data_IF_710501877938
#
_entry.id   IF_710501877938
#
_cell.length_a   1.000
_cell.length_b   1.000
_cell.length_c   1.000
_cell.angle_alpha   90.00
_cell.angle_beta   90.00
_cell.angle_gamma   90.00
#
_symmetry.space_group_name_H-M   'P 1'
#
loop_
_entity.id
_entity.type
_entity.pdbx_description
1 polymer ?
#
# COMPACT_ATOMS: atom_id res chain seq x y z
N UNK A 1 13.05 11.44 6.74
CA UNK A 1 11.84 12.29 6.49
C UNK A 1 11.00 11.35 6.26
N UNK A 2 9.99 12.02 6.18
CA UNK A 2 8.61 11.21 6.16
C UNK A 2 7.57 11.17 5.30
N UNK A 3 7.46 9.70 4.23
CA UNK A 3 6.77 9.75 3.12
C UNK A 3 5.02 9.91 3.28
N UNK A 4 4.79 10.14 4.38
CA UNK A 4 3.06 10.85 4.39
C UNK A 4 3.54 12.10 3.69
N UNK A 5 4.52 13.06 4.28
CA UNK A 5 4.25 14.20 3.80
C UNK A 5 4.69 14.79 2.55
N UNK A 6 4.97 13.80 1.21
CA UNK A 6 4.52 13.81 0.05
C UNK A 6 3.76 12.98 -0.90
N UNK A 7 2.32 12.39 0.40
CA UNK A 7 1.34 11.10 -0.64
C UNK A 7 0.34 12.32 -1.20
N UNK A 8 0.23 13.32 -0.68
CA UNK A 8 -1.09 14.39 -1.23
C UNK A 8 -0.50 14.93 -2.38
N UNK A 9 0.76 15.03 -2.91
CA UNK A 9 1.61 15.32 -4.48
C UNK A 9 1.22 14.53 -5.15
N UNK A 10 1.38 13.14 -4.68
CA UNK A 10 1.30 11.99 -5.59
C UNK A 10 -0.45 11.77 -6.47
N UNK A 11 -1.04 11.89 -4.90
CA UNK A 11 -2.99 11.37 -5.20
C UNK A 11 -3.11 12.86 -5.96
N UNK A 12 -2.93 14.08 -5.93
CA UNK A 12 -3.43 14.86 -7.04
C UNK A 12 -3.04 14.60 -8.60
N UNK A 13 -2.64 13.48 -9.03
CA UNK A 13 -2.47 12.99 -10.15
C UNK A 13 -3.92 12.23 -10.48
N UNK A 14 -4.65 11.85 -9.62
CA UNK A 14 -5.90 11.58 -9.79
C UNK A 14 -6.87 12.14 -10.35
N UNK A 15 -7.74 11.93 -11.81
CA UNK A 15 -8.77 13.09 -12.27
C UNK A 15 -9.69 11.95 -12.77
N UNK A 16 -10.60 11.89 -12.06
CA UNK A 16 -12.07 11.88 -12.45
C UNK A 16 -11.99 9.80 -12.83
N UNK A 17 -11.03 9.24 -12.09
CA UNK A 17 -11.21 7.43 -12.07
C UNK A 17 -9.89 7.50 -12.98
N UNK A 18 -8.85 8.53 -13.37
CA UNK A 18 -7.93 7.67 -13.89
C UNK A 18 -6.41 8.93 -13.00
N UNK A 19 -5.05 7.82 -13.35
CA UNK A 19 -3.95 8.58 -12.63
C UNK A 19 -3.27 9.04 -14.27
N UNK A 20 -2.77 10.17 -13.91
CA UNK A 20 -1.90 10.69 -14.20
C UNK A 20 -0.59 10.99 -13.79
N UNK A 21 0.76 11.21 -13.83
CA UNK A 21 2.00 11.95 -13.41
C UNK A 21 2.22 13.54 -13.90
N UNK A 22 1.00 13.50 -15.13
CA UNK A 22 1.05 15.25 -16.15
C UNK A 22 0.37 15.99 -14.95
N UNK A 23 -0.54 15.49 -13.84
CA UNK A 23 -1.54 15.89 -12.95
C UNK A 23 -0.83 16.77 -11.66
N UNK A 24 -0.27 16.04 -11.54
CA UNK A 24 0.54 16.56 -10.29
C UNK A 24 0.57 17.77 -10.37
N UNK A 25 0.98 18.32 -9.11
CA UNK A 25 0.85 19.77 -9.15
C UNK A 25 2.06 20.27 -8.84
N UNK A 26 3.12 19.22 -8.22
CA UNK A 26 4.27 20.25 -8.58
C UNK A 26 5.52 18.66 -8.25
N UNK A 27 6.33 18.49 -9.51
CA UNK A 27 7.51 17.76 -8.99
C UNK A 27 8.52 17.94 -7.46
N UNK A 28 8.58 18.10 -6.35
CA UNK A 28 10.08 18.03 -5.45
C UNK A 28 11.17 18.04 -6.11
N UNK A 29 12.06 18.76 -5.80
CA UNK A 29 13.24 18.76 -6.21
C UNK A 29 14.23 17.79 -6.12
N UNK A 30 13.64 17.01 -5.09
CA UNK A 30 14.21 16.08 -4.22
C UNK A 30 13.52 14.35 -4.93
N UNK A 31 12.93 14.39 -6.20
CA UNK A 31 11.88 13.42 -6.52
C UNK A 31 12.54 12.83 -8.10
N UNK A 32 13.69 11.66 -7.24
CA UNK A 32 14.16 11.18 -7.99
C UNK A 32 13.63 9.79 -8.71
N UNK A 33 13.49 8.79 -9.57
CA UNK A 33 12.49 7.63 -9.83
C UNK A 33 12.43 6.98 -8.83
N UNK A 34 12.90 6.54 -7.88
CA UNK A 34 12.69 5.87 -7.03
C UNK A 34 11.33 6.54 -5.95
N UNK A 35 11.38 7.76 -5.63
CA UNK A 35 10.36 8.59 -4.83
C UNK A 35 8.92 8.39 -5.88
N UNK A 36 9.52 8.56 -7.14
CA UNK A 36 8.23 8.51 -8.25
C UNK A 36 7.82 7.02 -8.36
N UNK A 37 8.20 5.82 -8.22
CA UNK A 37 7.83 4.39 -8.41
C UNK A 37 7.41 4.39 -6.83
N UNK A 38 7.77 4.48 -5.81
CA UNK A 38 6.86 4.28 -4.55
C UNK A 38 5.58 4.64 -4.37
N UNK A 39 5.30 5.86 -4.88
CA UNK A 39 4.49 6.47 -4.31
C UNK A 39 3.16 6.60 -5.83
N UNK A 40 3.90 6.56 -6.96
CA UNK A 40 2.71 6.63 -8.10
C UNK A 40 2.51 5.09 -9.04
N UNK A 41 3.47 4.27 -9.06
CA UNK A 41 3.52 3.28 -9.54
C UNK A 41 2.47 2.35 -9.51
N UNK A 42 1.92 1.88 -8.07
CA UNK A 42 0.53 1.49 -7.86
C UNK A 42 -0.28 1.95 -8.54
N UNK A 43 -0.37 3.48 -8.15
CA UNK A 43 -1.66 4.23 -9.02
C UNK A 43 -1.78 3.94 -10.48
N UNK A 44 -0.66 3.81 -11.33
CA UNK A 44 -0.62 4.02 -12.99
C UNK A 44 -1.16 2.45 -13.21
N UNK A 45 -0.69 1.29 -12.51
CA UNK A 45 -1.08 0.19 -12.87
C UNK A 45 -2.27 -0.14 -12.21
N UNK A 46 -2.94 0.85 -11.20
CA UNK A 46 -4.38 0.16 -11.38
C UNK A 46 -5.66 1.33 -11.89
N UNK A 47 -4.74 2.28 -13.18
CA UNK A 47 -4.98 3.32 -13.62
C UNK A 47 -6.22 2.51 -14.96
N UNK A 48 -7.42 2.78 -15.46
CA UNK A 48 -7.79 2.38 -16.42
C UNK A 48 -7.15 2.70 -17.68
N UNK A 49 -6.96 1.49 -18.81
CA UNK A 49 -6.25 1.96 -19.86
C UNK A 49 -4.67 2.03 -20.33
N UNK A 50 -3.88 1.88 -18.63
CA UNK A 50 -3.12 1.89 -18.63
C UNK A 50 -2.34 0.50 -19.15
N UNK A 51 -1.07 0.13 -19.59
CA UNK A 51 -0.19 -0.82 -20.36
C UNK A 51 1.14 -0.67 -19.24
N UNK A 52 1.85 -1.91 -19.11
CA UNK A 52 3.02 -2.04 -19.46
C UNK A 52 4.01 -1.25 -19.64
N UNK A 53 3.74 -0.97 -21.12
CA UNK A 53 4.50 -0.35 -22.32
C UNK A 53 4.22 1.28 -21.82
N UNK A 54 3.63 1.57 -21.18
CA UNK A 54 3.31 3.06 -21.05
C UNK A 54 3.87 3.20 -19.10
N UNK A 55 4.19 1.96 -18.72
CA UNK A 55 4.89 2.33 -17.53
C UNK A 55 6.30 2.14 -17.18
N UNK A 56 6.84 1.22 -18.87
CA UNK A 56 8.28 1.40 -19.33
C UNK A 56 8.66 2.71 -20.02
N UNK A 57 7.90 3.38 -20.63
CA UNK A 57 8.30 5.06 -21.13
C UNK A 57 8.25 5.72 -20.05
N UNK A 58 7.45 5.86 -18.77
CA UNK A 58 7.63 6.37 -17.93
C UNK A 58 9.08 6.46 -17.15
N UNK A 59 9.89 5.55 -17.45
CA UNK A 59 11.01 4.71 -17.15
C UNK A 59 11.14 4.39 -15.67
N UNK A 60 10.18 3.45 -15.42
CA UNK A 60 9.97 2.90 -13.98
C UNK A 60 10.04 1.32 -14.59
N UNK A 61 11.14 0.94 -15.30
CA UNK A 61 11.16 -0.40 -15.88
C UNK A 61 12.35 -1.26 -14.83
N UNK A 62 13.05 -0.09 -14.45
CA UNK A 62 14.17 -0.75 -13.40
C UNK A 62 13.64 -1.26 -12.02
N UNK A 63 11.89 -0.60 -11.78
CA UNK A 63 11.55 -0.88 -10.58
C UNK A 63 11.11 -2.76 -10.43
N UNK A 64 11.63 -3.33 -9.35
CA UNK A 64 11.17 -5.16 -8.89
C UNK A 64 9.19 -4.90 -9.25
N UNK A 65 8.81 -4.20 -9.11
CA UNK A 65 7.33 -3.84 -9.11
C UNK A 65 6.74 -4.28 -10.55
N UNK A 66 7.50 -3.86 -11.44
CA UNK A 66 7.01 -4.22 -13.05
C UNK A 66 6.86 -6.00 -13.16
N UNK A 67 7.44 -7.15 -11.76
CA UNK A 67 6.72 -8.02 -11.96
C UNK A 67 5.30 -7.85 -10.89
N UNK A 68 4.81 -7.90 -10.43
CA UNK A 68 3.72 -7.26 -9.56
C UNK A 68 2.47 -6.32 -10.96
N UNK A 69 3.14 -5.25 -11.60
CA UNK A 69 2.31 -5.10 -12.74
C UNK A 69 2.09 -6.09 -13.36
N UNK A 70 2.80 -7.01 -14.44
CA UNK A 70 3.16 -7.92 -14.80
C UNK A 70 1.32 -8.92 -14.60
N UNK A 71 1.74 -9.48 -12.98
CA UNK A 71 0.83 -10.10 -12.81
C UNK A 71 -0.80 -9.38 -12.62
N UNK A 72 -0.89 -8.23 -12.29
CA UNK A 72 -2.17 -7.12 -12.56
C UNK A 72 -3.02 -7.44 -13.36
N UNK A 73 -1.69 -7.24 -14.71
CA UNK A 73 -2.45 -6.74 -15.74
C UNK A 73 -2.55 -8.24 -16.27
N UNK A 74 -2.30 -9.20 -16.66
CA UNK A 74 -1.93 -10.66 -16.90
C UNK A 74 -3.73 -11.15 -16.26
N UNK A 75 -4.22 -11.00 -14.93
CA UNK A 75 -5.19 -11.08 -14.48
C UNK A 75 -6.56 -9.83 -14.98
N UNK A 76 -6.12 -9.10 -15.40
CA UNK A 76 -7.20 -8.14 -15.74
C UNK A 76 -7.57 -8.22 -16.88
N UNK A 77 -8.54 -8.12 -17.77
CA UNK A 77 -9.14 -8.15 -19.44
C UNK A 77 -8.71 -6.58 -19.57
N UNK A 78 -7.92 -6.34 -20.28
CA UNK A 78 -7.81 -7.14 -22.11
C UNK A 78 -6.56 -7.89 -21.83
N UNK A 79 -5.50 -7.65 -20.95
CA UNK A 79 -4.19 -7.57 -20.81
C UNK A 79 -3.77 -9.38 -20.69
N UNK A 80 -4.78 -10.17 -20.67
CA UNK A 80 -4.72 -11.48 -20.11
C UNK A 80 -3.60 -12.48 -21.05
N UNK A 81 -3.01 -11.37 -21.90
CA UNK A 81 -1.79 -12.14 -22.60
C UNK A 81 -0.30 -11.63 -22.40
N UNK A 82 0.10 -11.29 -21.26
CA UNK A 82 1.12 -10.72 -20.86
C UNK A 82 2.05 -11.90 -20.48
N UNK A 83 2.62 -12.24 -20.83
CA UNK A 83 4.09 -13.36 -20.59
C UNK A 83 5.01 -12.81 -19.26
N UNK A 84 4.45 -13.97 -18.32
CA UNK A 84 5.17 -13.34 -16.96
C UNK A 84 6.18 -13.79 -16.58
N UNK A 85 6.72 -15.29 -17.75
CA UNK A 85 8.66 -15.51 -17.59
C UNK A 85 9.31 -14.49 -17.86
N UNK A 86 9.05 -13.29 -18.71
CA UNK A 86 9.74 -11.90 -18.56
C UNK A 86 10.10 -11.33 -17.32
N UNK A 87 9.21 -11.79 -16.62
CA UNK A 87 9.43 -10.84 -14.83
C UNK A 87 10.50 -11.68 -13.98
N UNK A 88 10.53 -12.99 -14.32
CA UNK A 88 11.21 -13.90 -13.12
C UNK A 88 12.68 -13.30 -12.92
N UNK A 89 13.51 -12.70 -13.40
CA UNK A 89 14.77 -11.79 -13.09
C UNK A 89 14.60 -10.94 -11.83
N UNK A 90 13.15 -10.28 -11.89
CA UNK A 90 12.78 -9.25 -10.38
C UNK A 90 12.61 -10.41 -9.17
N UNK A 91 12.31 -11.72 -9.00
CA UNK A 91 12.11 -12.71 -8.61
C UNK A 91 13.24 -13.04 -7.62
N UNK A 92 13.95 -13.62 -8.65
CA UNK A 92 15.71 -14.16 -8.23
C UNK A 92 16.25 -13.12 -7.47
N UNK A 93 16.20 -11.77 -8.06
CA UNK A 93 16.91 -10.61 -7.08
C UNK A 93 16.49 -10.57 -6.21
N UNK A 94 14.79 -10.21 -5.73
CA UNK A 94 14.48 -10.39 -4.70
C UNK A 94 14.84 -11.40 -3.96
N UNK A 95 15.04 -12.41 -3.96
CA UNK A 95 15.33 -14.07 -3.61
C UNK A 95 16.87 -13.81 -2.78
N UNK A 96 17.75 -13.22 -3.91
CA UNK A 96 19.02 -12.62 -3.59
C UNK A 96 19.39 -11.98 -2.38
N UNK A 97 18.42 -10.93 -2.90
CA UNK A 97 18.78 -9.50 -1.45
C UNK A 97 18.05 -10.33 -0.14
N UNK A 98 16.98 -11.09 -0.14
CA UNK A 98 16.10 -12.02 0.94
C UNK A 98 17.60 -12.45 2.05
N UNK A 99 18.35 -12.98 1.16
CA UNK A 99 19.13 -14.09 2.18
C UNK A 99 20.84 -13.41 1.61
N UNK A 100 20.73 -11.63 1.82
CA UNK A 100 21.83 -11.17 1.91
C UNK A 100 22.05 -10.97 3.74
N UNK A 101 23.46 -10.83 4.11
CA UNK A 101 23.84 -10.99 5.19
C UNK A 101 23.33 -9.54 6.53
N UNK A 102 22.82 -8.43 5.66
CA UNK A 102 22.63 -7.63 6.44
C UNK A 102 20.74 -7.11 6.36
N UNK A 103 20.92 -8.11 5.36
CA UNK A 103 18.81 -7.89 5.01
C UNK A 103 17.77 -8.12 6.43
N UNK A 104 17.30 -7.32 6.95
CA UNK A 104 16.07 -7.76 8.08
C UNK A 104 15.12 -8.68 7.39
N UNK A 105 15.25 -9.26 6.42
CA UNK A 105 14.23 -10.58 5.77
C UNK A 105 15.16 -12.19 6.90
N UNK A 106 16.42 -12.00 7.05
CA UNK A 106 16.87 -13.48 7.74
C UNK A 106 16.26 -13.49 8.87
N UNK A 107 15.93 -12.31 9.63
CA UNK A 107 15.32 -12.81 11.04
C UNK A 107 13.79 -13.37 10.91
N UNK A 108 13.29 -12.75 9.67
CA UNK A 108 11.82 -12.98 9.25
C UNK A 108 11.90 -14.63 8.50
N UNK A 109 12.81 -14.99 7.91
CA UNK A 109 13.04 -16.22 6.88
C UNK A 109 13.03 -17.34 8.49
N UNK A 110 13.84 -16.95 9.22
CA UNK A 110 13.89 -18.03 10.08
C UNK A 110 12.80 -18.31 11.40
N UNK A 111 11.37 -17.30 10.94
CA UNK A 111 10.51 -16.56 12.27
C UNK A 111 9.48 -17.23 11.06
N UNK A 112 9.07 -16.92 9.92
CA UNK A 112 7.81 -17.22 9.09
C UNK A 112 8.59 -18.27 7.59
N UNK A 113 9.23 -20.07 8.39
CA UNK A 113 9.99 -20.45 7.54
C UNK A 113 8.88 -21.49 6.23
N UNK A 114 7.46 -21.28 6.51
CA UNK A 114 6.59 -21.53 4.92
C UNK A 114 6.18 -20.11 3.73
N UNK A 115 6.19 -19.14 4.71
CA UNK A 115 6.45 -17.92 3.67
C UNK A 115 7.94 -17.82 2.91
N UNK A 116 8.93 -18.35 3.41
CA UNK A 116 10.21 -17.98 2.98
C UNK A 116 10.21 -19.37 1.96
N UNK A 117 9.60 -20.48 2.22
CA UNK A 117 9.74 -21.46 1.33
C UNK A 117 8.62 -21.36 -0.16
N UNK A 118 7.78 -20.88 0.43
CA UNK A 118 6.38 -20.22 -0.76
C UNK A 118 7.22 -19.46 -1.60
N UNK A 119 8.28 -18.17 -0.91
CA UNK A 119 8.83 -17.17 -1.93
C UNK A 119 9.98 -17.68 -2.69
N UNK A 120 10.41 -18.41 -1.85
CA UNK A 120 11.59 -18.92 -2.80
C UNK A 120 11.15 -20.04 -4.24
N UNK A 121 10.01 -20.32 -3.90
CA UNK A 121 9.13 -21.75 -5.06
C UNK A 121 8.15 -20.68 -5.87
N UNK A 122 8.43 -19.42 -5.80
CA UNK A 122 6.82 -18.78 -6.16
C UNK A 122 7.25 -18.29 -7.80
N UNK A 123 6.46 -18.75 -8.47
CA UNK A 123 6.24 -18.18 -10.01
C UNK A 123 4.98 -17.23 -10.15
N UNK A 124 5.34 -16.65 -11.14
CA UNK A 124 3.90 -15.07 -11.17
C UNK A 124 2.65 -16.09 -11.49
N UNK A 125 2.62 -17.01 -12.35
CA UNK A 125 1.48 -17.55 -13.00
C UNK A 125 1.05 -18.58 -11.53
N UNK A 126 1.49 -18.71 -10.72
CA UNK A 126 1.03 -19.84 -9.27
C UNK A 126 0.65 -18.63 -8.56
N UNK A 127 0.56 -17.37 -8.27
CA UNK A 127 0.37 -16.12 -7.77
C UNK A 127 -1.42 -16.66 -7.53
N UNK A 128 -1.68 -17.22 -6.07
CA UNK A 128 -3.38 -17.53 -6.15
C UNK A 128 -3.45 -19.53 -6.24
N UNK A 129 -2.67 -20.08 -6.83
CA UNK A 129 -2.65 -21.67 -6.58
C UNK A 129 -2.16 -22.42 -5.72
N UNK A 130 -2.17 -21.93 -4.39
CA UNK A 130 -2.14 -22.23 -3.67
C UNK A 130 -3.48 -21.77 -2.12
N UNK A 131 -4.15 -22.84 -1.98
CA UNK A 131 -5.33 -22.47 -0.63
C UNK A 131 -4.43 -22.89 0.75
N UNK A 132 -3.40 -23.10 0.69
CA UNK A 132 -2.84 -23.63 1.97
C UNK A 132 -2.86 -22.69 3.51
N UNK A 133 -3.73 -23.50 4.29
CA UNK A 133 -4.22 -22.55 5.64
C UNK A 133 -2.90 -22.42 6.30
N UNK A 134 -1.87 -23.64 6.42
CA UNK A 134 -0.36 -22.94 7.59
C UNK A 134 -0.31 -21.59 6.88
N UNK A 135 0.36 -22.05 5.00
CA UNK A 135 0.55 -20.71 4.63
C UNK A 135 -0.27 -19.65 5.01
N UNK A 136 -1.13 -19.40 4.47
CA UNK A 136 -2.62 -18.12 4.31
C UNK A 136 -2.34 -17.83 6.31
N UNK A 137 -2.02 -18.65 7.41
CA UNK A 137 -2.05 -18.03 8.58
C UNK A 137 -0.69 -17.42 8.75
N UNK A 138 1.25 -18.09 8.46
CA UNK A 138 1.53 -17.52 7.73
C UNK A 138 1.72 -15.92 7.75
N UNK A 139 1.03 -16.10 6.90
CA UNK A 139 1.29 -14.92 5.70
C UNK A 139 0.72 -13.57 6.45
N UNK A 140 -0.91 -13.63 7.11
CA UNK A 140 -1.28 -12.80 8.25
C UNK A 140 -0.52 -12.38 9.44
N UNK A 141 0.49 -13.36 10.16
CA UNK A 141 1.52 -13.22 10.78
C UNK A 141 2.65 -12.79 10.17
N UNK A 142 2.82 -12.66 9.39
CA UNK A 142 4.06 -11.86 8.48
C UNK A 142 4.13 -11.01 8.57
N UNK A 143 2.71 -9.96 7.83
CA UNK A 143 2.38 -8.94 7.46
C UNK A 143 2.04 -8.28 9.15
N UNK A 144 1.74 -8.87 10.06
CA UNK A 144 1.36 -7.70 11.51
C UNK A 144 2.67 -7.85 11.93
N UNK A 145 3.47 -8.19 11.88
CA UNK A 145 5.27 -7.96 12.30
C UNK A 145 5.82 -7.37 11.55
N UNK A 146 5.67 -6.85 10.30
CA UNK A 146 6.79 -6.32 9.34
C UNK A 146 6.21 -4.94 10.47
N UNK A 147 4.62 -4.54 10.98
CA UNK A 147 4.07 -3.56 11.11
C UNK A 147 3.75 -3.41 12.91
N UNK A 148 5.34 -4.08 13.89
CA UNK A 148 5.32 -4.22 14.77
C UNK A 148 4.21 -5.06 15.51
N UNK A 149 3.52 -5.70 15.25
CA UNK A 149 2.13 -6.39 15.60
C UNK A 149 1.17 -5.15 16.01
N UNK A 150 1.19 -4.00 15.70
CA UNK A 150 -0.01 -3.15 16.15
C UNK A 150 0.17 -2.66 17.52
N UNK A 151 1.79 -2.90 18.30
CA UNK A 151 2.17 -2.39 19.41
C UNK A 151 2.77 -0.78 19.39
N UNK A 152 2.05 0.06 20.10
CA UNK A 152 2.73 1.37 20.22
C UNK A 152 3.39 1.08 21.82
N UNK A 153 4.64 1.88 21.50
CA UNK A 153 5.14 2.18 22.68
C UNK A 153 4.61 4.10 23.49
N UNK A 154 4.58 4.32 24.39
CA UNK A 154 4.55 5.12 25.31
C UNK A 154 5.33 5.41 25.98
N UNK A 155 6.34 7.27 25.62
CA UNK A 155 6.94 7.74 26.17
C UNK A 155 6.86 8.73 27.04
N UNK A 156 7.12 9.34 27.68
CA UNK A 156 7.01 10.85 28.46
C UNK A 156 8.52 11.73 27.80
N UNK A 157 8.35 12.47 27.14
CA UNK A 157 9.82 13.25 26.56
C UNK A 157 9.38 14.65 26.84
N UNK A 158 10.43 15.52 27.77
CA UNK A 158 10.70 16.48 28.33
C UNK A 158 10.94 17.22 26.51
N UNK A 159 9.80 19.05 26.46
CA UNK A 159 10.24 19.47 25.46
C UNK A 159 11.73 20.04 25.35
N UNK A 160 12.20 20.08 24.16
CA UNK A 160 13.66 21.12 23.81
C UNK A 160 12.85 22.71 24.38
N UNK A 161 11.87 23.07 24.00
CA UNK A 161 11.23 24.18 24.36
C UNK A 161 11.17 24.31 25.91
N UNK A 162 11.81 25.10 26.74
CA UNK A 162 11.57 25.47 28.10
C UNK A 162 9.72 25.43 28.72
N UNK A 163 9.44 26.06 27.65
CA UNK A 163 8.04 26.47 28.23
C UNK A 163 6.77 25.39 27.79
N UNK A 164 7.20 24.33 27.02
CA UNK A 164 6.47 23.10 26.85
C UNK A 164 6.18 22.13 27.74
N UNK A 165 7.12 22.07 28.71
CA UNK A 165 6.91 20.95 29.47
C UNK A 165 6.84 19.54 29.29
N UNK A 166 6.31 18.74 30.04
CA UNK A 166 6.58 16.64 29.43
C UNK A 166 5.14 16.61 28.39
N UNK A 167 5.55 16.42 27.26
CA UNK A 167 4.41 15.53 26.21
C UNK A 167 5.08 14.19 26.23
N UNK A 168 3.44 13.33 25.86
CA UNK A 168 3.82 12.13 25.71
C UNK A 168 4.12 11.84 24.03
N UNK A 169 5.26 11.27 23.73
CA UNK A 169 5.04 10.39 22.45
C UNK A 169 4.86 8.82 22.20
N UNK A 170 3.49 8.59 21.48
CA UNK A 170 2.93 7.28 20.76
C UNK A 170 4.17 7.23 19.26
N UNK A 171 4.77 6.16 19.69
CA UNK A 171 5.89 5.32 18.58
C UNK A 171 5.48 4.04 18.55
N UNK A 172 5.26 4.25 17.39
CA UNK A 172 5.50 2.76 16.64
C UNK A 172 6.31 1.67 16.98
N UNK A 173 6.24 0.21 17.60
CA UNK A 173 7.08 -0.96 18.37
C UNK A 173 8.46 -0.72 17.65
N UNK A 174 9.16 -0.76 18.10
CA UNK A 174 10.92 -0.80 16.76
C UNK A 174 11.36 -2.08 16.66
N UNK A 175 10.56 -2.98 17.07
CA UNK A 175 9.99 -4.30 16.18
C UNK A 175 9.25 -4.31 14.74
N UNK A 176 8.80 -3.42 14.56
CA UNK A 176 8.10 -2.87 13.08
C UNK A 176 9.66 -2.59 11.93
N UNK A 177 9.50 -2.94 10.75
CA UNK A 177 9.99 -3.22 9.63
C UNK A 177 9.86 -2.45 8.55
N UNK A 178 9.61 -0.86 8.48
CA UNK A 178 8.94 0.00 7.57
C UNK A 178 10.23 -0.34 6.47
N UNK A 179 11.70 -0.62 6.74
CA UNK A 179 12.75 -0.64 4.89
C UNK A 179 12.33 -1.47 4.37
N UNK A 180 11.39 -2.52 4.83
CA UNK A 180 11.09 -3.87 3.97
C UNK A 180 10.21 -2.69 2.79
N UNK A 181 9.68 -2.02 3.12
CA UNK A 181 8.58 -1.80 2.24
C UNK A 181 9.25 -0.49 0.90
N UNK A 182 10.97 -0.15 1.29
CA UNK A 182 11.84 -0.24 0.20
C UNK A 182 12.28 -0.89 -0.41
N UNK A 183 13.42 -2.11 0.38
CA UNK A 183 14.45 -2.59 0.05
C UNK A 183 13.54 -4.29 -1.01
N UNK A 184 12.19 -4.63 -0.51
CA UNK A 184 11.21 -6.00 -0.46
C UNK A 184 9.89 -6.12 -0.71
N UNK A 185 9.27 -4.56 -1.34
CA UNK A 185 8.27 -4.13 -1.81
C UNK A 185 7.72 -4.87 -2.19
N UNK A 186 8.11 -5.75 -3.41
CA UNK A 186 7.84 -6.65 -4.61
C UNK A 186 7.09 -8.00 -3.43
N UNK A 187 7.76 -8.55 -3.13
CA UNK A 187 7.27 -9.61 -1.69
C UNK A 187 6.18 -9.40 -1.02
N UNK A 188 6.57 -8.48 -0.14
CA UNK A 188 5.25 -7.70 0.37
C UNK A 188 3.43 -7.30 -0.25
N UNK A 189 4.03 -7.16 -1.38
CA UNK A 189 2.70 -6.83 -2.60
C UNK A 189 2.01 -8.55 -3.01
N UNK A 190 3.16 -9.58 -3.53
CA UNK A 190 2.93 -10.46 -3.62
C UNK A 190 2.39 -11.56 -2.71
N UNK A 191 2.65 -11.53 -1.55
CA UNK A 191 1.97 -11.77 -0.39
C UNK A 191 0.61 -11.72 0.31
N UNK A 192 0.28 -10.09 -0.23
CA UNK A 192 -0.43 -9.45 0.12
C UNK A 192 -1.37 -9.89 -1.55
N UNK A 193 -1.39 -10.18 -2.46
CA UNK A 193 -1.79 -10.70 -3.69
C UNK A 193 -2.52 -12.34 -2.93
N UNK A 194 -2.06 -12.90 -2.74
CA UNK A 194 -2.18 -14.19 -2.46
C UNK A 194 -3.32 -14.32 -1.37
N UNK A 195 -2.80 -13.35 -0.41
CA UNK A 195 -3.79 -13.23 0.65
C UNK A 195 -5.34 -12.77 0.52
N UNK A 196 -4.76 -11.74 -0.45
CA UNK A 196 -6.64 -11.21 -0.81
C UNK A 196 -7.28 -12.28 -2.22
N UNK A 197 -6.55 -12.70 -2.79
CA UNK A 197 -7.13 -13.88 -3.57
C UNK A 197 -8.23 -14.90 -2.56
N UNK A 198 -7.15 -15.25 -1.46
CA UNK A 198 -7.78 -16.51 -0.46
C UNK A 198 -8.37 -16.14 0.42
N UNK A 199 -8.48 -15.02 1.17
CA UNK A 199 -8.74 -14.46 2.51
C UNK A 199 -8.97 -12.66 2.05
N UNK A 200 -9.47 -12.31 1.63
CA UNK A 200 -9.99 -10.70 0.89
C UNK A 200 -10.22 -10.00 2.32
N UNK A 201 -11.38 -11.04 3.24
CA UNK A 201 -11.78 -10.20 4.75
C UNK A 201 -10.41 -10.68 5.89
N UNK A 202 -9.17 -10.67 5.65
CA UNK A 202 -8.26 -11.22 6.69
C UNK A 202 -8.18 -9.86 7.34
N UNK A 203 -8.54 -10.62 8.80
CA UNK A 203 -8.00 -9.64 9.95
C UNK A 203 -6.92 -8.83 10.17
N UNK A 204 -5.96 -9.78 9.76
CA UNK A 204 -4.72 -8.92 9.40
C UNK A 204 -4.19 -7.90 9.08
N UNK A 205 -4.88 -8.18 7.57
CA UNK A 205 -5.30 -6.62 6.67
C UNK A 205 -5.88 -5.72 7.20
N UNK A 206 -6.70 -5.72 7.90
CA UNK A 206 -7.32 -4.67 8.10
C UNK A 206 -6.86 -4.37 9.44
N UNK A 207 -6.16 -4.55 10.27
CA UNK A 207 -5.37 -4.54 11.38
C UNK A 207 -4.03 -3.82 11.10
N UNK A 208 -3.23 -4.16 10.30
CA UNK A 208 -2.35 -3.75 9.40
C UNK A 208 -2.68 -2.22 8.31
N UNK A 209 -3.62 -2.51 8.10
CA UNK A 209 -4.04 -0.52 7.54
C UNK A 209 -4.16 0.43 8.15
N UNK A 210 -4.59 -0.11 9.86
CA UNK A 210 -5.20 0.70 10.69
C UNK A 210 -3.87 1.25 11.08
N UNK A 211 -2.60 0.36 10.74
CA UNK A 211 -1.53 0.99 11.60
C UNK A 211 -0.49 2.01 11.12
N UNK A 212 -0.12 3.01 12.16
CA UNK A 212 0.66 3.95 11.15
C UNK A 212 2.10 3.86 11.02
N UNK A 213 2.34 3.70 10.14
CA UNK A 213 3.78 2.89 10.04
C UNK A 213 4.71 4.10 9.43
N UNK A 214 6.14 4.76 10.33
CA UNK A 214 6.77 5.64 9.75
C UNK A 214 7.76 4.85 8.78
N UNK A 215 7.50 5.79 7.27
CA UNK A 215 7.74 5.42 6.12
C UNK A 215 8.65 6.58 5.77
N UNK A 216 10.18 5.51 5.15
CA UNK A 216 11.12 6.82 4.50
C UNK A 216 10.20 7.50 2.88
N UNK A 217 10.81 8.16 2.55
CA UNK A 217 10.26 8.52 1.07
C UNK A 217 9.91 8.12 -0.40
N UNK A 218 11.05 7.07 -0.63
CA UNK A 218 10.73 5.96 -1.32
C UNK A 218 10.39 4.30 -0.93
N UNK A 219 9.41 4.36 0.24
CA UNK A 219 8.74 3.59 0.33
C UNK A 219 7.67 3.28 0.10
N UNK A 220 7.32 1.68 -0.59
CA UNK A 220 5.97 1.54 -1.17
C UNK A 220 4.83 1.83 -0.60
N UNK A 221 4.82 2.19 1.04
CA UNK A 221 3.97 1.36 1.95
C UNK A 221 2.82 2.00 1.86
N UNK A 222 2.94 3.33 1.69
CA UNK A 222 1.23 4.33 1.36
C UNK A 222 0.83 4.10 0.05
N UNK A 223 1.76 3.06 -1.33
CA UNK A 223 1.04 2.84 -1.93
C UNK A 223 0.15 1.49 -1.90
N UNK A 224 0.93 0.42 -0.71
CA UNK A 224 0.32 -1.03 -0.53
C UNK A 224 -0.71 -0.22 0.28
N UNK A 225 -0.86 0.22 1.20
CA UNK A 225 -2.25 0.69 2.01
C UNK A 225 -3.37 1.43 1.15
N UNK A 226 -3.35 1.95 -0.01
CA UNK A 226 -4.03 2.84 -0.71
C UNK A 226 -4.69 1.40 -1.87
N UNK A 227 -3.40 0.99 -2.02
CA UNK A 227 -3.85 -0.49 -2.76
C UNK A 227 -4.97 -1.45 -1.92
N UNK A 228 -4.37 -1.88 -0.66
CA UNK A 228 -5.15 -3.01 -0.02
C UNK A 228 -6.03 -2.38 0.45
N UNK A 229 -6.25 -1.30 0.67
CA UNK A 229 -7.68 -0.82 1.05
C UNK A 229 -8.45 -0.65 0.23
N UNK A 230 -8.48 -0.38 -0.79
CA UNK A 230 -9.11 -0.04 -2.15
C UNK A 230 -9.82 -1.66 -2.25
N UNK A 231 -9.07 -2.97 -2.23
CA UNK A 231 -9.25 -4.65 -2.45
C UNK A 231 -10.25 -4.90 -1.21
N UNK A 232 -10.03 -4.23 -0.05
CA UNK A 232 -10.75 -4.76 1.05
C UNK A 232 -11.87 -4.30 1.56
N UNK A 233 -12.10 -2.56 1.15
CA UNK A 233 -13.05 -1.86 1.44
C UNK A 233 -14.28 -2.36 0.22
N UNK A 234 -13.86 -2.71 -0.72
CA UNK A 234 -15.21 -2.77 -1.57
C UNK A 234 -15.67 -4.16 -1.37
N UNK A 235 -14.84 -5.25 -0.49
CA UNK A 235 -15.27 -6.21 -0.15
C UNK A 235 -16.05 -6.74 0.91
N UNK A 236 -16.04 -5.32 1.82
CA UNK A 236 -16.96 -5.23 2.86
C UNK A 236 -18.69 -4.75 3.24
N UNK A 237 -19.62 -4.98 4.22
CA UNK A 237 -20.37 -4.49 4.03
C UNK A 237 -20.43 -3.17 4.68
N UNK A 238 -21.38 -2.49 4.53
CA UNK A 238 -21.42 -0.99 5.47
C UNK A 238 -21.17 -0.45 6.10
N UNK A 239 -21.19 -1.66 7.09
CA UNK A 239 -20.90 -1.23 8.47
C UNK A 239 -19.44 -1.37 9.03
N UNK A 240 -18.88 -2.85 8.60
CA UNK A 240 -17.67 -3.12 8.61
C UNK A 240 -17.33 -1.77 7.75
N UNK A 241 -17.16 -1.34 6.55
CA UNK A 241 -16.77 -0.70 5.67
C UNK A 241 -16.54 0.84 6.69
N UNK A 242 -18.03 1.07 7.43
CA UNK A 242 -17.64 2.61 7.58
C UNK A 242 -16.33 2.21 9.32
N UNK A 243 -16.76 1.19 9.86
CA UNK A 243 -15.62 0.86 10.82
C UNK A 243 -13.75 0.84 10.66
N UNK A 244 -13.62 0.26 9.65
CA UNK A 244 -12.35 0.65 8.67
C UNK A 244 -11.77 1.99 8.53
N UNK A 245 -12.88 2.20 7.57
CA UNK A 245 -12.87 3.64 7.28
C UNK A 245 -12.48 5.03 7.85
N UNK A 246 -13.19 4.41 9.01
CA UNK A 246 -13.04 5.50 9.89
C UNK A 246 -11.23 5.40 10.98
N UNK A 247 -10.83 4.45 10.52
CA UNK A 247 -9.08 4.06 10.97
C UNK A 247 -8.20 4.36 10.02
N UNK A 248 -8.78 4.80 8.53
CA UNK A 248 -7.62 5.21 7.87
C UNK A 248 -7.00 6.42 7.91
N UNK A 249 -6.11 6.64 7.37
CA UNK A 249 -5.71 8.49 6.92
C UNK A 249 -6.64 8.81 5.82
N UNK A 250 -6.86 9.62 6.01
CA UNK A 250 -7.91 10.51 4.54
C UNK A 250 -7.45 10.59 3.79
N UNK A 251 -6.54 10.67 3.22
CA UNK A 251 -5.46 10.24 1.85
C UNK A 251 -5.75 9.13 1.09
N UNK A 252 -6.19 8.00 2.09
CA UNK A 252 -6.01 6.54 1.92
C UNK A 252 -7.65 6.79 1.46
N UNK A 253 -8.77 7.41 1.95
CA UNK A 253 -9.94 7.41 1.87
C UNK A 253 -10.26 8.13 0.07
N UNK A 254 -9.27 9.13 0.24
CA UNK A 254 -9.37 9.77 -1.62
C UNK A 254 -8.91 9.18 -2.57
N UNK A 255 -7.39 8.16 -2.23
CA UNK A 255 -7.14 7.25 -2.95
C UNK A 255 -8.06 6.40 -3.57
N UNK A 256 -9.37 5.65 -2.13
CA UNK A 256 -10.54 5.03 -2.88
C UNK A 256 -11.08 5.50 -3.47
N UNK A 257 -11.65 6.40 -3.57
CA UNK A 257 -12.80 7.32 -3.95
C UNK A 257 -12.58 7.66 -4.76
N UNK A 258 -11.09 7.74 -5.61
CA UNK A 258 -10.51 8.31 -7.08
C UNK A 258 -10.50 7.39 -7.66
N UNK A 259 -10.30 5.88 -7.03
CA UNK A 259 -10.18 4.49 -8.07
C UNK A 259 -11.85 4.27 -8.22
N UNK A 260 -12.46 4.72 -8.00
CA UNK A 260 -14.21 3.94 -7.81
C UNK A 260 -15.11 5.15 -7.90
N UNK A 261 -14.67 6.05 -8.91
CA UNK A 261 -15.79 6.74 -9.43
C UNK A 261 -17.31 6.11 -9.92
N UNK A 262 -17.10 4.84 -10.49
CA UNK A 262 -18.43 4.59 -10.85
C UNK A 262 -19.10 3.65 -9.33
N UNK A 263 -18.57 3.15 -8.30
CA UNK A 263 -19.17 2.46 -7.08
C UNK A 263 -20.04 3.66 -6.52
N UNK A 264 -21.23 4.46 -6.35
CA UNK A 264 -21.89 5.51 -5.84
C UNK A 264 -22.33 4.89 -4.59
N UNK A 265 -22.17 3.29 -4.19
CA UNK A 265 -22.52 2.86 -2.93
C UNK A 265 -21.51 3.25 -1.92
N UNK A 266 -20.30 2.62 -2.31
CA UNK A 266 -18.77 3.05 -1.59
C UNK A 266 -18.55 4.09 -1.32
N UNK A 267 -18.90 5.56 -2.53
CA UNK A 267 -18.88 7.01 -2.09
C UNK A 267 -19.69 7.04 -1.21
N UNK A 268 -21.11 7.03 -1.27
CA UNK A 268 -21.24 7.30 -0.04
C UNK A 268 -21.04 6.99 1.41
N UNK A 269 -21.12 5.78 1.59
CA UNK A 269 -20.62 5.28 2.54
C UNK A 269 -19.16 6.08 2.90
N UNK A 270 -17.97 6.12 2.28
CA UNK A 270 -17.00 6.51 2.48
C UNK A 270 -16.89 7.97 3.24
N UNK A 271 -18.36 8.98 2.09
CA UNK A 271 -18.66 10.21 2.27
C UNK A 271 -19.10 10.54 3.92
N UNK A 272 -20.31 9.48 4.49
CA UNK A 272 -20.47 9.58 5.51
C UNK A 272 -19.30 9.53 6.71
N UNK A 273 -17.91 8.87 6.85
CA UNK A 273 -16.96 8.82 7.15
C UNK A 273 -15.83 9.52 7.41
N UNK A 274 -15.96 10.56 6.16
CA UNK A 274 -15.11 11.72 6.22
C UNK A 274 -15.62 12.75 6.89
N UNK A 275 -17.27 12.73 6.43
CA UNK A 275 -18.03 14.01 7.50
C UNK A 275 -18.17 13.73 8.87
N UNK A 276 -18.03 12.42 9.81
CA UNK A 276 -17.51 12.56 11.14
C UNK A 276 -16.14 12.43 11.32
N UNK A 277 -15.30 12.47 10.67
CA UNK A 277 -13.70 13.22 10.77
C UNK A 277 -14.03 14.16 11.47
N UNK A 278 -13.34 14.28 12.81
CA UNK A 278 -12.65 15.86 13.61
C UNK A 278 -11.41 16.57 12.95
N UNK A 279 -11.05 15.54 12.21
CA UNK A 279 -9.16 16.12 11.79
C UNK A 279 -8.60 15.80 11.25
N UNK A 280 -7.77 15.77 10.25
CA UNK A 280 -6.20 14.99 9.61
C UNK A 280 -4.99 15.62 9.51
N UNK A 281 -3.89 15.39 9.05
CA UNK A 281 -3.01 16.71 9.45
C UNK A 281 -2.79 17.13 8.02
N UNK A 282 -2.77 16.08 7.29
CA UNK A 282 -2.67 16.36 5.78
C UNK A 282 -3.84 16.62 4.84
N UNK A 283 -4.83 16.38 4.65
CA UNK A 283 -6.29 17.17 4.31
C UNK A 283 -7.47 17.30 5.14
N UNK A 284 -7.66 18.22 4.70
CA UNK A 284 -9.11 19.16 5.56
C UNK A 284 -10.49 18.21 5.02
N UNK A 285 -10.77 17.75 6.28
CA UNK A 285 -12.49 16.85 5.86
C UNK A 285 -13.07 17.13 5.09
N UNK A 286 -13.29 18.34 5.10
CA UNK A 286 -14.22 19.04 4.71
C UNK A 286 -14.10 19.55 2.91
N UNK A 287 -12.96 19.46 2.69
CA UNK A 287 -12.44 19.51 1.38
C UNK A 287 -12.46 17.99 0.98
N UNK A 288 -11.95 17.44 1.73
CA UNK A 288 -12.45 15.79 1.20
C UNK A 288 -14.26 15.57 1.03
N UNK A 289 -14.22 15.81 1.86
CA UNK A 289 -16.34 15.51 1.91
C UNK A 289 -16.65 16.17 0.68
N UNK A 290 -16.24 17.58 0.31
CA UNK A 290 -16.85 18.24 -1.04
C UNK A 290 -16.43 17.75 -2.28
N UNK A 291 -14.81 17.14 -2.52
CA UNK A 291 -14.30 16.24 -3.60
C UNK A 291 -15.17 15.20 -4.19
N UNK A 292 -15.58 14.13 -2.86
CA UNK A 292 -16.37 12.83 -2.98
C UNK A 292 -18.36 13.71 -3.35
N UNK A 293 -18.40 14.47 -2.90
CA UNK A 293 -19.80 14.57 -3.30
C UNK A 293 -20.13 14.85 -4.56
N UNK A 294 -18.67 16.12 -5.36
CA UNK A 294 -18.21 16.03 -6.69
C UNK A 294 -18.41 14.91 -7.60
N UNK A 295 -17.61 13.74 -6.74
CA UNK A 295 -17.50 12.24 -7.70
C UNK A 295 -19.22 11.64 -7.82
N UNK A 296 -19.86 12.19 -6.76
CA UNK A 296 -21.45 11.79 -6.89
C UNK A 296 -22.21 12.36 -7.63
N UNK A 297 -21.76 13.26 -7.77
CA UNK A 297 -22.79 13.69 -8.69
C UNK A 297 -21.96 13.71 -10.48
N UNK A 298 -21.35 13.18 -10.89
CA UNK A 298 -20.96 13.01 -11.95
C UNK A 298 -21.57 11.31 -12.60
#
# INVERSE_FOLDING_TARGET
MCGKCIEGCYLAGWRNGAYSFEHMQEDPEFMGLDVMAAHGFVEIVCSPGTSIEDIKALGLNSSPMMAWAGYVYSTSSPHASIDLACYDCYLESQKANRYSTDSEWVELNARYPIVALFLDNLTLQNIGNHSDAALLNEIESFLLAIHGNGYYTFEFVTSMFADEGVFPIVELSRHAKPSLFVDHALEIFLLTEHLLHYRYLSWALKAALSVDLTCDFDSYHMSWRRYTANRVLQNLNIDDMKTLGGTLALNTIHAVCQRNVENKPLLKALLNVVKDCKGDTYIEPKKLASQIATLLSV
#
